data_IF_052285704573
#
_entry.id   IF_052285704573
#
_cell.length_a   1.000
_cell.length_b   1.000
_cell.length_c   1.000
_cell.angle_alpha   90.00
_cell.angle_beta   90.00
_cell.angle_gamma   90.00
#
_symmetry.space_group_name_H-M   'P 1'
#
loop_
_entity.id
_entity.type
_entity.pdbx_description
1 polymer ?
#
# COMPACT_ATOMS: atom_id res chain seq x y z
N UNK A 1 -7.33 0.12 28.65
CA UNK A 1 -8.25 1.29 28.29
C UNK A 1 -9.14 1.00 26.95
N UNK A 2 -10.11 2.11 26.47
CA UNK A 2 -10.69 1.67 25.13
C UNK A 2 -10.03 2.45 24.14
N UNK A 3 -9.63 2.21 23.01
CA UNK A 3 -9.42 2.91 21.80
C UNK A 3 -10.42 2.71 20.61
N UNK A 4 -10.34 3.41 19.80
CA UNK A 4 -11.22 2.82 18.73
C UNK A 4 -10.65 3.28 17.20
N UNK A 5 -10.61 1.75 16.25
CA UNK A 5 -10.04 2.49 14.96
C UNK A 5 -10.72 3.29 13.89
N UNK A 6 -9.38 4.48 13.33
CA UNK A 6 -9.68 5.59 12.51
C UNK A 6 -10.50 4.89 11.40
N UNK A 7 -10.40 3.43 11.16
CA UNK A 7 -10.71 3.32 9.55
C UNK A 7 -12.51 2.80 9.68
N UNK A 8 -12.75 1.64 10.96
CA UNK A 8 -14.09 1.48 10.75
C UNK A 8 -14.66 1.73 12.17
N UNK A 9 -14.64 2.84 12.93
CA UNK A 9 -14.97 2.76 14.39
C UNK A 9 -15.40 1.83 15.61
N UNK A 10 -14.80 0.92 15.23
CA UNK A 10 -14.53 -0.71 16.59
C UNK A 10 -13.67 -0.38 17.40
N UNK A 11 -14.39 -0.42 18.40
CA UNK A 11 -14.03 -0.52 20.03
C UNK A 11 -12.95 -1.45 20.18
N UNK A 12 -12.07 -1.21 20.72
CA UNK A 12 -11.15 -2.14 21.07
C UNK A 12 -10.49 -1.91 22.68
N UNK A 13 -10.29 -2.76 23.68
CA UNK A 13 -9.77 -2.85 24.57
C UNK A 13 -7.94 -2.98 24.17
N UNK A 14 -7.18 -1.60 24.84
CA UNK A 14 -6.01 -1.84 24.62
C UNK A 14 -5.21 -1.48 26.12
N UNK A 15 -3.68 -1.83 26.10
CA UNK A 15 -2.74 -1.34 27.32
C UNK A 15 -2.11 -0.01 26.06
N UNK A 16 -2.18 1.32 27.05
CA UNK A 16 -2.29 2.11 26.19
C UNK A 16 -2.39 3.52 27.71
N UNK A 17 -1.20 4.37 27.58
CA UNK A 17 -0.47 5.21 28.33
C UNK A 17 -1.47 6.49 28.16
N UNK A 18 -2.39 6.73 27.05
CA UNK A 18 -2.90 8.15 26.55
C UNK A 18 -4.11 7.51 25.76
N UNK A 19 -5.10 8.58 25.21
CA UNK A 19 -6.34 8.17 24.65
C UNK A 19 -5.76 8.34 22.98
N UNK A 20 -4.81 8.72 22.72
CA UNK A 20 -4.49 8.95 21.56
C UNK A 20 -3.53 7.73 21.02
N UNK A 21 -2.76 6.78 21.74
CA UNK A 21 -2.16 5.35 22.00
C UNK A 21 -3.31 4.80 21.92
N UNK A 22 -4.18 4.90 22.92
CA UNK A 22 -5.43 3.87 22.72
C UNK A 22 -5.97 4.00 20.97
N UNK A 23 -6.20 4.83 20.68
CA UNK A 23 -6.65 4.94 19.26
C UNK A 23 -6.02 4.16 18.03
N UNK A 24 -4.56 4.44 18.13
CA UNK A 24 -3.68 3.91 17.14
C UNK A 24 -3.39 2.71 17.39
N UNK A 25 -3.37 1.37 18.58
CA UNK A 25 -3.38 0.65 18.76
C UNK A 25 -4.49 -0.20 18.22
N UNK A 26 -5.61 0.27 18.86
CA UNK A 26 -7.10 -0.05 18.41
C UNK A 26 -6.54 0.19 17.03
N UNK A 27 -6.77 0.90 16.13
CA UNK A 27 -6.59 0.85 15.04
C UNK A 27 -5.31 -0.42 14.25
N UNK A 28 -4.64 -0.68 14.83
CA UNK A 28 -3.27 -1.53 14.18
C UNK A 28 -3.78 -2.81 14.62
N UNK A 29 -4.72 -2.63 15.64
CA UNK A 29 -5.01 -4.75 15.88
C UNK A 29 -6.36 -4.74 15.18
N UNK A 30 -7.02 -3.78 14.84
CA UNK A 30 -8.25 -3.87 13.98
C UNK A 30 -8.35 -4.51 12.64
N UNK A 31 -8.94 -5.37 12.49
CA UNK A 31 -8.58 -6.62 11.50
C UNK A 31 -9.98 -6.34 10.38
N UNK A 32 -10.40 -5.40 10.45
CA UNK A 32 -11.74 -4.86 9.66
C UNK A 32 -11.30 -4.58 8.30
N UNK A 33 -12.43 -4.70 7.55
CA UNK A 33 -11.94 -4.59 5.89
C UNK A 33 -12.81 -3.37 5.10
N UNK A 34 -12.77 -2.37 6.47
CA UNK A 34 -13.19 -1.34 5.18
C UNK A 34 -12.57 -0.25 4.70
N UNK A 35 -13.32 -0.18 3.81
CA UNK A 35 -13.25 1.18 2.13
C UNK A 35 -11.50 2.11 2.64
N UNK A 36 -12.26 2.73 3.70
CA UNK A 36 -11.24 3.36 4.28
C UNK A 36 -9.76 3.65 4.64
N UNK A 37 -9.76 1.29 5.72
CA UNK A 37 -8.85 1.11 5.73
C UNK A 37 -7.92 0.58 4.60
N UNK A 38 -8.56 0.04 3.68
CA UNK A 38 -7.82 -0.39 2.20
C UNK A 38 -7.33 0.80 1.63
N UNK A 39 -7.53 1.98 1.29
CA UNK A 39 -7.24 3.31 0.88
C UNK A 39 -6.52 3.93 1.63
N UNK A 40 -6.03 4.00 3.00
CA UNK A 40 -5.33 4.22 4.07
C UNK A 40 -3.96 3.73 3.71
N UNK A 41 -4.29 2.19 3.20
CA UNK A 41 -3.18 1.12 3.36
C UNK A 41 -2.38 0.95 1.74
N UNK A 42 -3.61 1.10 0.95
CA UNK A 42 -3.00 1.59 -0.35
C UNK A 42 -1.88 3.00 -0.58
N UNK A 43 -2.53 3.77 -0.19
CA UNK A 43 -1.48 4.92 -0.24
C UNK A 43 -0.12 5.03 0.60
N UNK A 44 -0.10 4.35 1.79
CA UNK A 44 0.79 4.14 2.54
C UNK A 44 2.00 3.06 1.69
N UNK A 45 1.08 1.95 0.91
CA UNK A 45 2.01 1.05 0.65
C UNK A 45 2.82 2.10 -1.19
N UNK A 46 1.54 2.53 -1.52
CA UNK A 46 2.40 3.43 -3.21
C UNK A 46 3.65 4.51 -2.48
N UNK A 47 3.37 5.25 -1.58
CA UNK A 47 4.45 5.86 -0.84
C UNK A 47 5.79 5.61 -1.14
N UNK A 48 5.67 4.54 -0.04
CA UNK A 48 6.47 3.73 0.41
C UNK A 48 7.57 2.95 -1.44
N UNK A 49 6.54 2.25 -2.05
CA UNK A 49 7.11 1.62 -3.11
C UNK A 49 7.61 2.75 -3.84
N UNK A 50 6.83 3.58 -4.43
CA UNK A 50 6.99 4.98 -5.32
C UNK A 50 7.06 6.12 -5.15
N UNK A 51 6.84 6.68 -3.79
CA UNK A 51 7.22 7.89 -3.72
C UNK A 51 8.50 7.99 -3.15
N UNK A 52 8.76 9.17 -2.40
CA UNK A 52 10.01 9.63 -1.71
C UNK A 52 10.51 8.07 -0.96
N UNK A 53 9.84 7.77 0.13
CA UNK A 53 10.06 6.56 0.91
C UNK A 53 10.68 5.69 0.39
N UNK A 54 10.89 5.33 -1.12
CA UNK A 54 10.99 4.42 -1.98
C UNK A 54 12.58 4.29 -2.23
N UNK A 55 12.84 5.68 -2.00
CA UNK A 55 15.26 5.89 -1.88
C UNK A 55 15.71 4.74 -0.50
N UNK A 56 14.84 4.37 0.36
CA UNK A 56 15.08 3.62 1.44
C UNK A 56 15.41 2.12 0.62
N UNK A 57 14.35 1.68 -0.08
CA UNK A 57 14.37 0.88 -0.84
C UNK A 57 15.42 0.55 -1.85
N UNK A 58 15.79 1.79 -2.01
CA UNK A 58 17.02 1.66 -2.99
C UNK A 58 16.24 2.11 -4.79
N UNK A 59 15.05 2.34 -4.56
CA UNK A 59 14.64 2.60 -5.83
C UNK A 59 14.42 4.36 -6.26
N UNK A 60 14.24 4.14 -7.49
CA UNK A 60 14.19 5.61 -8.20
C UNK A 60 12.42 6.25 -7.48
N UNK A 61 12.19 6.83 -6.92
CA UNK A 61 10.70 7.77 -6.90
C UNK A 61 9.98 8.17 -8.18
N UNK A 62 9.38 8.32 -8.21
CA UNK A 62 8.07 8.40 -9.37
C UNK A 62 7.85 9.59 -9.13
N UNK A 63 7.73 10.81 -9.85
CA UNK A 63 7.21 11.79 -9.55
C UNK A 63 5.37 11.70 -9.64
N UNK A 64 4.83 13.00 -9.00
CA UNK A 64 3.41 12.53 -8.23
C UNK A 64 2.63 12.19 -9.26
N UNK A 65 2.60 12.96 -10.46
CA UNK A 65 1.53 12.20 -11.94
C UNK A 65 1.82 10.78 -12.28
N UNK A 66 2.97 9.58 -12.16
CA UNK A 66 3.24 8.27 -11.84
C UNK A 66 2.74 7.74 -10.88
N UNK A 67 2.83 8.58 -9.54
CA UNK A 67 2.30 8.18 -8.16
C UNK A 67 0.62 8.18 -8.67
N UNK A 68 0.56 9.31 -9.00
CA UNK A 68 -1.58 9.17 -9.31
C UNK A 68 -1.81 8.22 -10.18
N UNK A 69 -1.32 7.97 -11.24
CA UNK A 69 -1.22 6.93 -12.41
C UNK A 69 -1.47 5.51 -11.76
N UNK A 70 -0.26 5.22 -10.38
CA UNK A 70 -0.60 4.00 -9.99
C UNK A 70 -1.63 3.84 -8.47
N UNK A 71 -1.73 4.90 -8.45
CA UNK A 71 -2.88 5.15 -7.14
C UNK A 71 -4.16 4.58 -8.12
N UNK A 72 -4.35 5.01 -9.01
CA UNK A 72 -5.77 5.08 -9.76
C UNK A 72 -6.12 3.87 -10.80
N UNK A 73 -4.88 3.10 -11.48
CA UNK A 73 -4.86 1.75 -11.36
C UNK A 73 -4.70 0.98 -10.34
N UNK A 74 -4.21 0.80 -9.09
CA UNK A 74 -4.89 0.27 -7.60
C UNK A 74 -6.53 0.35 -7.56
N UNK A 75 -7.32 1.25 -7.39
CA UNK A 75 -8.54 1.50 -7.85
C UNK A 75 -9.13 0.79 -8.79
N UNK A 76 -8.72 0.85 -9.80
CA UNK A 76 -9.38 0.27 -11.19
C UNK A 76 -9.05 -1.73 -10.98
N UNK A 77 -8.11 -1.54 -10.09
CA UNK A 77 -7.62 -3.12 -9.23
C UNK A 77 -8.92 -3.85 -8.29
N UNK A 78 -8.96 -2.85 -7.65
CA UNK A 78 -9.83 -2.99 -6.44
C UNK A 78 -11.08 -3.00 -7.66
N UNK A 79 -11.81 -2.35 -7.43
CA UNK A 79 -12.75 -2.32 -8.55
C UNK A 79 -12.87 -3.57 -9.16
N UNK A 80 -12.51 -4.05 -9.82
CA UNK A 80 -12.45 -5.44 -10.50
C UNK A 80 -12.40 -4.96 -11.91
N UNK A 81 -12.31 -4.14 -12.32
CA UNK A 81 -12.19 -3.29 -13.87
C UNK A 81 -11.16 -4.08 -13.75
N UNK A 82 -10.21 -4.33 -13.50
CA UNK A 82 -8.66 -4.70 -14.15
C UNK A 82 -8.15 -5.84 -13.36
N UNK A 83 -7.42 -7.07 -14.16
CA UNK A 83 -7.30 -7.72 -12.90
C UNK A 83 -5.57 -8.12 -12.57
N UNK A 84 -4.84 -7.62 -13.77
CA UNK A 84 -3.86 -7.07 -13.42
C UNK A 84 -3.05 -5.69 -14.04
N UNK A 85 -2.53 -5.59 -13.72
CA UNK A 85 -1.34 -4.05 -14.47
C UNK A 85 0.27 -4.29 -14.09
N UNK A 86 1.21 -4.11 -15.08
CA UNK A 86 2.26 -4.23 -14.92
C UNK A 86 3.17 -2.97 -15.72
N UNK A 87 3.87 -2.07 -14.40
CA UNK A 87 4.32 -0.79 -15.15
C UNK A 87 6.00 -1.42 -15.29
N UNK A 88 6.42 -0.87 -16.32
CA UNK A 88 7.74 -0.59 -16.17
C UNK A 88 8.26 0.77 -15.83
N UNK A 89 9.23 0.98 -14.74
CA UNK A 89 9.49 2.52 -14.13
C UNK A 89 11.36 2.13 -14.44
N UNK A 90 11.78 2.72 -15.32
CA UNK A 90 13.56 3.12 -15.40
C UNK A 90 14.23 1.64 -14.70
N UNK A 91 14.93 0.99 -14.16
CA UNK A 91 15.63 -0.65 -14.14
C UNK A 91 14.46 -1.20 -12.68
N UNK A 92 13.42 -0.76 -12.79
CA UNK A 92 12.39 -1.82 -12.21
C UNK A 92 11.01 -2.30 -12.49
N UNK A 93 10.33 -2.86 -12.45
CA UNK A 93 8.70 -3.22 -12.84
C UNK A 93 7.78 -3.06 -11.41
N UNK A 94 6.68 -1.91 -11.38
CA UNK A 94 5.67 -2.41 -10.90
C UNK A 94 4.73 -3.18 -10.93
N UNK A 95 4.01 -3.86 -10.43
CA UNK A 95 2.83 -4.86 -10.58
C UNK A 95 1.80 -4.29 -9.48
N UNK A 96 0.88 -4.59 -10.33
CA UNK A 96 -0.57 -4.26 -9.18
C UNK A 96 -1.24 -5.40 -9.56
N UNK A 97 -1.66 -6.21 -8.61
CA UNK A 97 -2.62 -7.55 -9.09
C UNK A 97 -3.98 -7.64 -7.80
N UNK A 98 -5.26 -8.09 -8.29
CA UNK A 98 -5.97 -9.05 -7.52
C UNK A 98 -5.38 -9.94 -6.66
N UNK A 99 -5.36 -10.01 -5.50
CA UNK A 99 -5.22 -11.14 -4.56
C UNK A 99 -6.26 -11.47 -3.74
N UNK A 100 -6.59 -12.34 -3.00
CA UNK A 100 -8.13 -12.57 -2.77
C UNK A 100 -8.15 -11.82 -1.65
N UNK A 101 -9.45 -11.02 -1.51
CA UNK A 101 -9.78 -9.88 -0.93
C UNK A 101 -9.27 -8.79 -0.60
N UNK A 102 -8.06 -8.48 -1.48
CA UNK A 102 -7.30 -7.47 -1.75
C UNK A 102 -5.89 -7.08 -2.83
N UNK A 103 -5.50 -5.84 -2.57
CA UNK A 103 -4.81 -5.21 -3.94
C UNK A 103 -3.02 -5.62 -3.37
N UNK A 104 -2.41 -6.61 -4.39
CA UNK A 104 -1.09 -6.60 -4.02
C UNK A 104 -0.47 -5.59 -5.19
N UNK A 105 0.60 -4.97 -4.57
CA UNK A 105 1.23 -3.82 -5.49
C UNK A 105 2.79 -4.17 -4.87
N UNK A 106 3.65 -4.81 -5.96
CA UNK A 106 4.81 -5.32 -5.76
C UNK A 106 5.68 -4.48 -6.57
N UNK A 107 6.75 -3.93 -6.07
CA UNK A 107 7.96 -3.20 -7.46
C UNK A 107 9.30 -4.16 -7.25
N UNK A 108 9.63 -4.39 -8.21
CA UNK A 108 10.92 -5.09 -8.32
C UNK A 108 11.87 -4.81 -8.80
N UNK A 109 12.98 -5.23 -9.40
CA UNK A 109 14.10 -4.51 -10.33
C UNK A 109 14.15 -5.16 -11.03
N UNK A 110 14.48 -4.95 -12.13
CA UNK A 110 14.87 -5.68 -13.56
C UNK A 110 15.96 -6.51 -13.37
N UNK A 111 16.43 -7.59 -12.93
CA UNK A 111 17.47 -8.35 -12.84
C UNK A 111 17.59 -8.35 -14.75
N UNK A 112 18.93 -7.48 -14.43
CA UNK A 112 19.43 -8.11 -15.38
C UNK A 112 20.47 -9.22 -15.98
N UNK A 113 19.78 -9.96 -16.36
CA UNK A 113 20.09 -11.14 -17.21
C UNK A 113 21.25 -11.02 -17.82
N UNK A 114 22.10 -10.14 -18.13
CA UNK A 114 23.28 -10.28 -18.93
C UNK A 114 23.95 -12.12 -19.43
N UNK A 115 23.21 -13.17 -19.91
CA UNK A 115 23.33 -14.20 -20.40
C UNK A 115 24.66 -13.76 -21.10
N UNK A 116 26.02 -13.55 -20.58
CA UNK A 116 27.15 -13.54 -21.12
C UNK A 116 27.12 -15.14 -21.73
N UNK A 117 27.04 -14.91 -23.14
CA UNK A 117 27.40 -16.05 -23.98
C UNK A 117 28.61 -15.31 -24.87
#
# INVERSE_FOLDING_TARGET
MEGYCVDCGQMHLVEANNAEDATRLATERCDCESEAKWHRLMEANVEMLCGEKSRGLRFTPIDDAGISFIKTSCELVHAGVIENIKIKVANSEITIKAAAEKVDIKRVRKQSNQLTI
#
